data_IF_167862707565
#
_entry.id   IF_167862707565
#
_cell.length_a   1.000
_cell.length_b   1.000
_cell.length_c   1.000
_cell.angle_alpha   90.00
_cell.angle_beta   90.00
_cell.angle_gamma   90.00
#
_symmetry.space_group_name_H-M   'P 1'
#
loop_
_entity.id
_entity.type
_entity.pdbx_description
1 polymer ?
#
# COMPACT_ATOMS: atom_id res chain seq x y z
N UNK A 1 -34.60 38.07 -31.47
CA UNK A 1 -35.10 36.86 -29.85
C UNK A 1 -35.17 35.53 -30.58
N UNK A 2 -34.33 34.58 -30.71
CA UNK A 2 -34.37 33.06 -29.74
C UNK A 2 -32.79 32.76 -30.26
N UNK A 3 -32.08 32.18 -29.13
CA UNK A 3 -30.89 31.97 -28.91
C UNK A 3 -30.64 30.35 -29.07
N UNK A 4 -29.69 30.04 -30.07
CA UNK A 4 -29.65 28.69 -30.47
C UNK A 4 -28.59 27.96 -29.09
N UNK A 5 -29.59 27.05 -28.65
CA UNK A 5 -28.13 26.49 -27.08
C UNK A 5 -27.14 26.28 -27.75
N UNK A 6 -25.89 26.11 -27.21
CA UNK A 6 -24.55 26.01 -27.63
C UNK A 6 -24.61 24.69 -26.47
N UNK A 7 -24.62 23.24 -27.38
CA UNK A 7 -24.34 21.89 -27.11
C UNK A 7 -23.03 21.52 -27.02
N UNK A 8 -22.37 21.82 -25.80
CA UNK A 8 -21.17 21.45 -25.00
C UNK A 8 -20.59 20.05 -25.52
N UNK A 9 -20.12 20.10 -26.57
CA UNK A 9 -19.65 18.50 -27.02
C UNK A 9 -18.38 18.11 -25.70
N UNK A 10 -19.34 16.93 -25.24
CA UNK A 10 -18.26 16.01 -24.09
C UNK A 10 -17.08 15.11 -25.54
N UNK A 11 -15.98 15.67 -24.98
CA UNK A 11 -14.70 15.15 -26.06
C UNK A 11 -14.75 13.60 -25.27
N UNK A 12 -15.54 12.31 -25.67
CA UNK A 12 -14.86 11.02 -25.27
C UNK A 12 -13.79 10.69 -26.11
N UNK A 13 -12.51 10.63 -25.18
CA UNK A 13 -11.14 10.51 -25.50
C UNK A 13 -10.92 9.18 -26.35
N UNK A 14 -9.94 9.37 -27.69
CA UNK A 14 -9.91 7.81 -28.43
C UNK A 14 -9.34 7.06 -27.50
N UNK A 15 -9.25 5.84 -28.36
CA UNK A 15 -9.41 4.76 -27.44
C UNK A 15 -7.28 4.65 -26.81
N UNK A 16 -6.61 5.22 -27.59
CA UNK A 16 -5.60 5.52 -27.50
C UNK A 16 -4.93 6.27 -26.17
N UNK A 17 -5.88 7.51 -25.95
CA UNK A 17 -6.19 8.23 -24.63
C UNK A 17 -6.36 7.96 -23.45
N UNK A 18 -7.65 6.78 -23.86
CA UNK A 18 -8.30 6.18 -22.85
C UNK A 18 -6.87 4.64 -22.37
N UNK A 19 -6.43 4.07 -23.10
CA UNK A 19 -5.09 3.59 -22.94
C UNK A 19 -3.87 3.91 -22.35
N UNK A 20 -3.31 5.02 -22.83
CA UNK A 20 -2.64 5.87 -21.98
C UNK A 20 -3.28 6.16 -20.80
N UNK A 21 -4.02 6.77 -20.39
CA UNK A 21 -4.80 6.77 -19.06
C UNK A 21 -4.76 5.33 -18.18
N UNK A 22 -4.98 4.44 -18.64
CA UNK A 22 -5.37 3.22 -17.90
C UNK A 22 -3.82 2.70 -18.19
N UNK A 23 -2.58 3.02 -18.64
CA UNK A 23 -1.26 2.54 -18.54
C UNK A 23 -0.67 3.27 -17.74
N UNK A 24 -1.17 4.23 -17.02
CA UNK A 24 -0.68 4.86 -15.78
C UNK A 24 -1.35 4.56 -14.02
N UNK A 25 -2.24 3.79 -14.67
CA UNK A 25 -2.52 2.87 -12.99
C UNK A 25 -1.95 1.80 -13.11
N UNK A 26 -0.49 1.35 -13.12
CA UNK A 26 0.28 0.33 -12.70
C UNK A 26 0.78 0.83 -11.65
N UNK A 27 0.47 0.14 -10.42
CA UNK A 27 0.85 0.33 -8.73
C UNK A 27 2.71 -0.11 -9.29
N UNK A 28 3.84 0.37 -9.07
CA UNK A 28 5.17 0.04 -8.90
C UNK A 28 5.31 -1.27 -8.07
N UNK A 29 5.42 -2.50 -8.56
CA UNK A 29 5.45 -3.58 -7.73
C UNK A 29 7.32 -3.17 -7.29
N UNK A 30 7.72 -3.61 -5.97
CA UNK A 30 8.71 -3.88 -5.24
C UNK A 30 8.65 -4.77 -4.44
N UNK A 31 9.82 -4.96 -3.91
CA UNK A 31 10.27 -6.54 -3.52
C UNK A 31 9.30 -7.08 -2.53
N UNK A 32 9.17 -6.17 -1.57
CA UNK A 32 7.60 -6.54 -0.58
C UNK A 32 6.44 -6.39 -1.14
N UNK A 33 6.03 -5.88 -1.91
CA UNK A 33 4.51 -6.00 -2.25
C UNK A 33 4.33 -4.06 -3.76
N UNK A 34 3.57 -3.15 -3.38
CA UNK A 34 3.27 -2.43 -4.27
C UNK A 34 3.58 -1.17 -3.36
N UNK A 35 4.08 -0.07 -4.24
CA UNK A 35 4.44 0.89 -3.79
C UNK A 35 3.17 2.29 -3.90
N UNK A 36 2.30 2.52 -3.28
CA UNK A 36 1.21 3.75 -3.11
C UNK A 36 1.64 4.69 -3.40
N UNK A 37 2.70 4.94 -4.26
CA UNK A 37 3.02 6.47 -4.21
C UNK A 37 2.44 7.02 -6.06
N UNK A 38 2.09 8.04 -5.89
CA UNK A 38 1.67 8.53 -7.23
C UNK A 38 3.02 8.14 -8.38
N UNK A 39 2.35 7.81 -9.72
CA UNK A 39 3.28 7.86 -10.69
C UNK A 39 4.18 9.38 -10.94
N UNK A 40 5.23 9.32 -11.51
CA UNK A 40 6.35 9.88 -11.42
C UNK A 40 6.83 11.10 -10.32
N UNK A 41 6.53 11.07 -9.20
CA UNK A 41 6.90 11.21 -7.63
C UNK A 41 8.13 10.59 -7.36
N UNK A 42 9.31 11.08 -6.75
CA UNK A 42 10.39 10.38 -5.63
C UNK A 42 10.14 10.21 -4.56
N UNK A 43 10.85 9.46 -4.31
CA UNK A 43 10.55 8.49 -2.99
C UNK A 43 11.91 9.09 -2.40
N UNK A 44 12.05 9.40 -0.62
CA UNK A 44 13.13 9.73 -0.12
C UNK A 44 13.50 8.57 0.53
N UNK A 45 13.11 7.37 0.17
CA UNK A 45 13.11 5.85 0.32
C UNK A 45 13.12 5.12 -0.75
N UNK A 46 13.56 5.26 -1.79
CA UNK A 46 14.12 5.00 -2.86
C UNK A 46 14.33 3.66 -3.06
N UNK A 47 15.59 3.19 -1.65
CA UNK A 47 16.12 1.91 -2.07
C UNK A 47 15.82 1.37 -0.52
N UNK A 48 14.77 2.01 0.36
CA UNK A 48 14.57 1.19 1.83
C UNK A 48 13.26 0.84 1.74
N UNK A 49 12.40 0.05 1.01
CA UNK A 49 10.90 -0.42 0.62
C UNK A 49 10.68 -0.74 2.46
N UNK A 50 10.73 -1.58 3.14
CA UNK A 50 10.44 -1.53 4.42
C UNK A 50 10.02 0.06 5.28
N UNK A 51 10.70 0.64 5.18
CA UNK A 51 10.81 2.17 5.66
C UNK A 51 9.41 3.42 5.43
N UNK A 52 8.91 2.84 3.78
CA UNK A 52 8.04 3.44 3.24
C UNK A 52 6.90 3.49 3.77
N UNK A 53 6.45 4.61 4.25
CA UNK A 53 4.95 5.13 4.99
C UNK A 53 4.25 4.20 3.89
N UNK A 54 4.05 4.61 2.46
CA UNK A 54 3.15 4.10 1.44
C UNK A 54 3.46 3.05 0.90
N UNK A 55 4.06 1.57 1.43
CA UNK A 55 4.27 0.97 1.12
C UNK A 55 2.66 -0.32 1.15
N UNK A 56 2.30 -0.74 0.17
CA UNK A 56 1.28 -2.08 0.79
C UNK A 56 2.52 -3.13 0.78
N UNK A 57 2.20 -3.78 1.66
CA UNK A 57 2.84 -5.05 2.18
C UNK A 57 1.91 -6.20 1.34
N UNK A 58 2.47 -6.85 0.43
CA UNK A 58 1.87 -8.25 0.11
C UNK A 58 1.98 -9.47 1.04
N UNK A 59 0.44 -9.95 1.17
CA UNK A 59 0.23 -10.95 2.30
C UNK A 59 1.30 -12.15 2.60
N UNK A 60 1.71 -12.45 0.71
CA UNK A 60 2.43 -13.43 0.73
C UNK A 60 3.80 -13.40 1.03
N UNK A 61 4.23 -12.30 1.39
CA UNK A 61 5.50 -11.61 2.06
C UNK A 61 5.88 -11.71 3.51
N UNK A 62 4.87 -12.37 4.16
CA UNK A 62 4.80 -12.47 5.57
C UNK A 62 5.77 -12.93 6.46
N UNK A 63 6.23 -14.03 5.80
CA UNK A 63 7.61 -15.13 6.33
C UNK A 63 8.68 -14.27 5.74
N UNK A 64 9.19 -13.58 4.74
CA UNK A 64 10.20 -12.67 4.37
C UNK A 64 10.22 -11.37 5.96
N UNK A 65 9.19 -11.11 5.55
CA UNK A 65 9.31 -9.98 6.86
C UNK A 65 9.52 -10.41 8.22
N UNK A 66 9.39 -11.66 8.65
CA UNK A 66 10.03 -12.18 9.77
C UNK A 66 11.40 -12.14 9.79
N UNK A 67 11.73 -12.94 8.55
CA UNK A 67 13.08 -13.26 8.28
C UNK A 67 14.36 -11.68 8.25
N UNK A 68 13.65 -10.64 7.77
CA UNK A 68 14.12 -9.49 7.46
C UNK A 68 14.05 -8.71 9.19
N UNK A 69 13.29 -9.09 9.98
CA UNK A 69 12.91 -8.75 11.57
C UNK A 69 13.81 -9.39 12.12
N UNK A 70 14.05 -10.74 12.27
CA UNK A 70 15.41 -11.88 12.67
C UNK A 70 16.73 -11.12 12.64
N UNK A 71 16.78 -10.49 11.46
CA UNK A 71 17.99 -10.31 10.92
C UNK A 71 18.42 -8.84 11.69
N UNK A 72 17.32 -7.88 11.35
CA UNK A 72 18.21 -6.92 12.08
C UNK A 72 17.95 -6.86 13.31
N UNK A 73 17.21 -7.95 14.34
CA UNK A 73 17.51 -7.68 15.66
C UNK A 73 18.99 -8.28 16.17
N UNK A 74 19.51 -9.38 15.06
CA UNK A 74 20.81 -9.96 15.04
C UNK A 74 21.63 -8.84 14.90
N UNK A 75 21.82 -7.97 13.62
CA UNK A 75 22.62 -7.19 13.14
C UNK A 75 22.09 -5.97 14.23
N UNK A 76 21.13 -5.00 15.37
CA UNK A 76 21.59 -4.53 15.98
C UNK A 76 22.06 -4.69 17.40
N UNK A 77 21.44 -5.94 17.30
CA UNK A 77 23.06 -6.24 18.72
C UNK A 77 24.38 -6.31 18.26
N UNK A 78 24.48 -7.00 17.05
CA UNK A 78 25.80 -6.66 16.67
C UNK A 78 26.89 -5.33 16.45
N UNK A 79 26.09 -4.59 16.11
CA UNK A 79 26.28 -2.71 16.30
C UNK A 79 25.95 -2.68 17.47
N UNK A 80 25.56 -2.66 18.49
CA UNK A 80 25.58 -2.67 19.95
C UNK A 80 26.72 -2.99 20.58
N UNK A 81 27.20 -4.48 20.13
CA UNK A 81 28.13 -4.84 20.98
C UNK A 81 29.49 -4.44 20.82
N UNK A 82 29.84 -4.27 19.19
CA UNK A 82 30.55 -3.36 18.52
C UNK A 82 31.15 -1.80 18.55
N UNK A 83 29.89 -1.21 19.49
CA UNK A 83 30.15 -0.15 19.51
C UNK A 83 29.57 0.87 18.24
N UNK A 84 28.82 0.46 17.50
CA UNK A 84 29.01 1.43 16.21
C UNK A 84 27.47 1.97 16.55
N UNK A 85 27.28 3.09 17.50
CA UNK A 85 25.99 3.50 17.42
C UNK A 85 25.44 4.40 16.96
N UNK A 86 25.95 4.76 15.39
CA UNK A 86 25.48 5.31 14.29
C UNK A 86 24.61 4.09 13.76
N UNK A 87 24.80 3.41 13.62
CA UNK A 87 24.42 2.16 12.77
C UNK A 87 23.71 0.94 13.42
N UNK A 88 23.71 1.45 14.32
CA UNK A 88 22.80 0.76 15.37
C UNK A 88 21.30 1.61 15.81
N UNK A 89 21.65 2.88 15.61
CA UNK A 89 20.41 3.62 15.46
C UNK A 89 19.48 3.83 14.41
N UNK A 90 20.43 3.69 13.15
CA UNK A 90 19.78 3.40 11.86
C UNK A 90 18.93 1.94 11.39
N UNK A 91 19.57 0.85 12.08
CA UNK A 91 19.13 -0.46 11.91
C UNK A 91 18.13 -0.36 13.01
N UNK A 92 17.72 -0.32 13.78
CA UNK A 92 16.65 0.35 15.17
C UNK A 92 15.49 0.86 14.47
N UNK A 93 15.78 1.89 13.72
CA UNK A 93 14.73 2.37 12.76
C UNK A 93 13.93 1.50 11.75
N UNK A 94 15.26 0.60 10.81
CA UNK A 94 14.05 -0.60 10.38
C UNK A 94 13.86 -1.21 11.14
N UNK A 95 14.14 -1.55 12.05
CA UNK A 95 13.56 -2.96 12.63
C UNK A 95 11.84 -2.55 13.31
N UNK A 96 11.99 -1.25 13.52
CA UNK A 96 10.75 -0.43 14.09
C UNK A 96 9.42 -0.46 13.26
N UNK A 97 10.11 -0.14 11.86
CA UNK A 97 9.45 -0.38 10.68
C UNK A 97 8.46 -1.73 9.77
N UNK A 98 9.66 -2.35 10.19
CA UNK A 98 9.29 -3.88 9.71
C UNK A 98 8.68 -4.62 10.95
N UNK A 99 8.71 -4.49 12.33
CA UNK A 99 7.68 -4.87 13.10
C UNK A 99 6.09 -4.07 12.87
N UNK A 100 6.46 -2.58 12.56
CA UNK A 100 4.65 -2.66 12.36
C UNK A 100 4.10 -2.75 11.47
N UNK A 101 5.19 -3.22 10.33
CA UNK A 101 4.39 -4.11 8.79
C UNK A 101 4.03 -5.32 8.72
N UNK A 102 4.79 -6.18 9.99
CA UNK A 102 4.15 -7.33 10.44
C UNK A 102 3.51 -7.25 11.52
N UNK A 103 2.93 -5.82 12.18
CA UNK A 103 1.73 -5.99 13.21
C UNK A 103 0.52 -5.63 11.88
N UNK A 104 0.69 -4.65 10.80
CA UNK A 104 -0.43 -4.67 9.80
C UNK A 104 -0.95 -5.64 8.99
N UNK A 105 -0.46 -6.82 8.55
CA UNK A 105 -0.23 -7.66 8.18
C UNK A 105 -1.57 -8.76 9.45
N UNK A 106 -1.20 -9.05 10.26
CA UNK A 106 -1.45 -9.14 11.68
C UNK A 106 -3.11 -8.99 11.52
N UNK A 107 -3.32 -7.70 11.88
CA UNK A 107 -4.43 -6.54 12.14
C UNK A 107 -5.70 -6.48 10.47
N UNK A 108 -4.37 -7.10 9.58
CA UNK A 108 -5.56 -7.43 8.23
C UNK A 108 -6.33 -8.07 8.31
N UNK A 109 -5.32 -9.51 8.73
CA UNK A 109 -6.24 -11.09 8.81
C UNK A 109 -7.11 -10.85 9.92
N UNK A 110 -7.05 -10.41 10.87
CA UNK A 110 -8.17 -10.48 11.91
C UNK A 110 -9.14 -9.25 11.54
N UNK A 111 -9.17 -7.92 10.68
CA UNK A 111 -10.14 -7.57 10.40
C UNK A 111 -11.03 -8.67 8.96
N UNK A 112 -10.19 -9.00 8.31
CA UNK A 112 -11.26 -10.23 7.15
C UNK A 112 -11.87 -11.24 7.83
N UNK A 113 -11.70 -11.28 9.13
CA UNK A 113 -12.27 -13.02 9.78
C UNK A 113 -13.33 -12.02 10.47
N UNK A 114 -13.51 -10.62 11.18
CA UNK A 114 -14.87 -9.62 12.05
C UNK A 114 -15.57 -9.49 10.99
N UNK A 115 -14.98 -9.09 9.50
CA UNK A 115 -15.71 -8.46 8.81
C UNK A 115 -17.11 -9.49 7.59
N UNK A 116 -17.72 -9.75 8.67
CA UNK A 116 -18.85 -10.33 7.67
C UNK A 116 -20.35 -9.35 7.32
N UNK A 117 -20.00 -8.40 6.17
CA UNK A 117 -20.79 -7.56 5.62
C UNK A 117 -21.49 -8.10 4.52
N UNK A 118 -22.39 -9.38 5.32
CA UNK A 118 -23.26 -10.68 4.65
C UNK A 118 -24.16 -10.05 3.24
N UNK A 119 -23.87 -10.03 2.09
CA UNK A 119 -24.87 -9.89 1.15
C UNK A 119 -26.16 -9.23 1.29
N UNK A 120 -26.47 -8.15 1.45
CA UNK A 120 -28.12 -7.61 1.64
C UNK A 120 -28.97 -9.05 0.33
N UNK A 121 -29.79 -9.57 1.43
CA UNK A 121 -30.98 -10.70 1.17
C UNK A 121 -31.86 -9.29 -0.16
N UNK A 122 -32.24 -9.88 -1.09
CA UNK A 122 -33.29 -8.52 -1.59
C UNK A 122 -34.56 -8.44 -0.56
N UNK A 123 -34.77 -8.89 -0.19
CA UNK A 123 -35.88 -9.09 1.11
C UNK A 123 -35.87 -8.31 1.97
N UNK A 124 -34.34 -8.27 2.08
CA UNK A 124 -34.01 -7.22 3.43
C UNK A 124 -33.97 -5.67 2.81
N UNK A 125 -33.73 -5.79 1.17
CA UNK A 125 -33.75 -4.05 0.98
C UNK A 125 -34.98 -4.10 0.73
N UNK A 126 -35.77 -4.97 0.09
CA UNK A 126 -37.62 -4.32 -0.14
C UNK A 126 -38.03 -3.85 1.22
N UNK A 127 -38.13 -4.87 2.11
CA UNK A 127 -38.75 -4.26 3.37
C UNK A 127 -38.02 -2.59 4.14
N UNK A 128 -36.92 -2.12 3.32
CA UNK A 128 -36.63 -0.66 3.69
C UNK A 128 -37.29 0.31 2.94
N UNK A 129 -38.07 0.24 1.96
CA UNK A 129 -38.83 1.33 0.96
C UNK A 129 -40.20 1.20 1.00
N UNK A 130 -40.74 0.63 1.92
CA UNK A 130 -41.91 0.40 2.56
C UNK A 130 -42.41 1.10 4.10
#
# INVERSE_FOLDING_TARGET
MTTEGSARRQHGGEAAEWEEFLGHFERRKVALGDCGRAYGTSCQHEHSCVRCPVLGVDPDQRLRLEEIRSNLRERVAEAEREGWLGEASGLRVSLAATENRVSQLDDRRHRATTINLGIPTFREIAGRIS
#
